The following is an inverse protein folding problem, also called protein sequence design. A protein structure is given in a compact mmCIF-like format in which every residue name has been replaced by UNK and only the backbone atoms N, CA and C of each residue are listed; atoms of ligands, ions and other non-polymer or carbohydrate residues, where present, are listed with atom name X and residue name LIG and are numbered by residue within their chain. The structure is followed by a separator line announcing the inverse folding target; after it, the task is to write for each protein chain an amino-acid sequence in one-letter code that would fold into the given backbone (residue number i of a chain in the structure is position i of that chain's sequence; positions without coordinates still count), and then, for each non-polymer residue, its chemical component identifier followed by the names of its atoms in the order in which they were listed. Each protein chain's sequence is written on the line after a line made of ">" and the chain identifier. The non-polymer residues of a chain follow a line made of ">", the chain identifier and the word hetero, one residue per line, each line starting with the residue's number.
data_IF_679873440346
#
_entry.id   IF_679873440346
#
_cell.length_a   1.000
_cell.length_b   1.000
_cell.length_c   1.000
_cell.angle_alpha   90.00
_cell.angle_beta   90.00
_cell.angle_gamma   90.00
#
_symmetry.space_group_name_H-M   'P 1'
#
loop_
_entity.id
_entity.type
_entity.pdbx_description
1 polymer ?
#
# COMPACT_ATOMS: atom_id res chain seq x y z
N UNK A 1 6.13 19.73 11.63
CA UNK A 1 6.12 19.72 10.00
C UNK A 1 6.56 18.55 9.53
N UNK A 2 5.58 17.62 9.08
CA UNK A 2 5.22 15.98 9.13
C UNK A 2 5.53 15.84 7.82
N UNK A 3 6.27 15.42 7.25
CA UNK A 3 6.56 14.99 5.69
C UNK A 3 6.99 13.79 5.17
N UNK A 4 6.34 12.82 4.09
CA UNK A 4 6.37 12.04 3.45
C UNK A 4 7.12 12.09 2.29
N UNK A 5 7.65 11.35 1.82
CA UNK A 5 8.53 11.26 0.34
C UNK A 5 7.64 10.01 -0.59
N UNK A 6 7.00 10.21 -1.39
CA UNK A 6 6.54 9.28 -1.96
C UNK A 6 7.66 9.16 -3.56
N UNK A 7 7.46 7.68 -3.68
CA UNK A 7 8.54 7.52 -4.41
C UNK A 7 7.81 6.30 -5.51
N UNK A 8 8.02 6.30 -6.91
CA UNK A 8 7.29 5.53 -7.68
C UNK A 8 8.91 5.23 -8.40
N UNK A 9 8.86 4.09 -8.70
CA UNK A 9 9.49 2.95 -9.46
C UNK A 9 9.26 2.33 -10.73
N UNK A 10 9.74 2.14 -11.57
CA UNK A 10 9.57 1.34 -12.61
C UNK A 10 10.38 -0.12 -12.29
N UNK A 11 9.56 -1.25 -12.71
CA UNK A 11 10.41 -2.81 -12.49
C UNK A 11 11.37 -2.57 -14.17
N UNK A 12 12.75 -2.83 -13.86
CA UNK A 12 13.90 -3.16 -14.86
C UNK A 12 13.83 -4.58 -14.58
N UNK A 13 13.13 -5.86 -14.29
CA UNK A 13 13.74 -7.00 -14.03
C UNK A 13 12.45 -7.49 -12.87
N UNK A 14 12.42 -9.41 -13.44
CA UNK A 14 11.83 -10.15 -12.93
C UNK A 14 12.44 -9.56 -11.34
N UNK A 15 11.03 -9.65 -10.61
CA UNK A 15 10.68 -9.81 -9.23
C UNK A 15 10.67 -11.24 -8.40
N UNK A 16 11.59 -11.53 -7.15
CA UNK A 16 11.18 -12.77 -6.51
C UNK A 16 11.14 -12.13 -5.45
N UNK A 17 9.45 -12.62 -4.75
CA UNK A 17 8.90 -11.89 -3.59
C UNK A 17 7.56 -12.26 -3.71
N UNK A 18 6.80 -11.91 -2.95
CA UNK A 18 5.32 -11.60 -2.69
C UNK A 18 4.83 -11.40 -3.71
N UNK A 19 3.59 -11.94 -4.48
CA UNK A 19 2.77 -11.61 -5.60
C UNK A 19 2.13 -10.52 -5.86
N UNK A 20 1.71 -9.91 -4.32
CA UNK A 20 0.95 -8.83 -4.59
C UNK A 20 1.67 -7.21 -3.86
N UNK A 21 2.69 -7.61 -3.63
CA UNK A 21 3.32 -6.52 -3.04
C UNK A 21 5.04 -6.47 -2.71
N UNK A 22 5.23 -5.33 -2.44
CA UNK A 22 7.02 -5.38 -2.33
C UNK A 22 6.78 -5.44 -0.62
N UNK A 23 7.37 -6.18 0.54
CA UNK A 23 7.29 -5.86 1.99
C UNK A 23 8.25 -4.46 2.36
N UNK A 24 7.77 -3.97 3.34
CA UNK A 24 8.32 -2.77 3.68
C UNK A 24 9.91 -2.88 4.00
N UNK A 25 9.97 -4.20 4.76
CA UNK A 25 11.43 -4.36 4.83
C UNK A 25 12.22 -4.73 3.73
N UNK A 26 11.79 -5.58 3.01
CA UNK A 26 12.78 -5.36 1.67
C UNK A 26 13.50 -4.09 1.12
N UNK A 27 12.06 -3.06 0.73
CA UNK A 27 12.31 -1.83 0.50
C UNK A 27 13.37 -1.05 1.97
N UNK A 28 13.23 -1.55 2.53
CA UNK A 28 14.12 -1.02 4.05
C UNK A 28 15.58 -1.24 3.94
N UNK A 29 15.67 -2.43 4.00
CA UNK A 29 16.99 -3.50 3.50
C UNK A 29 17.68 -2.65 2.00
N UNK A 30 16.75 -2.22 0.87
CA UNK A 30 17.59 -1.88 -0.06
C UNK A 30 18.04 -0.66 0.40
N UNK A 31 17.15 0.49 0.68
CA UNK A 31 17.58 1.45 1.08
C UNK A 31 18.83 1.97 1.90
N UNK A 32 18.73 1.31 3.31
CA UNK A 32 19.37 1.02 4.07
C UNK A 32 20.79 0.91 3.75
N UNK A 33 21.16 -0.29 2.66
CA UNK A 33 22.69 -0.12 2.94
C UNK A 33 23.17 0.88 1.28
N UNK A 34 22.34 2.28 0.97
CA UNK A 34 23.18 3.05 0.27
C UNK A 34 22.95 4.45 1.20
N UNK A 35 22.74 4.39 2.48
CA UNK A 35 22.82 5.51 3.19
C UNK A 35 23.13 5.69 4.62
N UNK A 36 23.96 7.03 4.96
CA UNK A 36 24.67 6.42 6.28
C UNK A 36 23.85 6.37 7.30
N UNK A 37 24.91 6.18 8.84
CA UNK A 37 24.39 5.53 9.70
C UNK A 37 22.98 6.45 10.32
N UNK A 38 22.80 7.72 10.00
CA UNK A 38 21.74 8.20 10.59
C UNK A 38 20.61 8.19 10.04
N UNK A 39 20.73 8.46 9.00
CA UNK A 39 19.23 7.99 7.46
C UNK A 39 19.05 7.19 8.06
N UNK A 40 19.61 5.53 8.26
CA UNK A 40 19.34 4.23 8.39
C UNK A 40 18.32 4.21 9.65
N UNK A 41 19.38 4.70 10.67
CA UNK A 41 18.01 4.64 12.03
C UNK A 41 16.83 5.28 12.46
N UNK A 42 16.87 6.49 11.27
CA UNK A 42 15.71 7.30 11.52
C UNK A 42 14.62 6.82 10.57
N UNK A 43 15.30 6.74 9.11
CA UNK A 43 14.26 5.99 8.03
C UNK A 43 13.50 4.93 8.30
N UNK A 44 12.08 5.42 7.60
CA UNK A 44 11.17 4.29 8.27
C UNK A 44 10.31 4.31 6.58
N UNK A 45 9.85 2.94 6.29
CA UNK A 45 9.42 2.72 4.80
C UNK A 45 8.40 1.74 4.88
N UNK A 46 7.09 2.22 4.18
CA UNK A 46 6.18 1.42 3.89
C UNK A 46 6.05 0.32 2.92
N UNK A 47 5.18 -0.46 3.13
CA UNK A 47 5.23 -1.34 1.87
C UNK A 47 5.15 -1.03 0.38
N UNK A 48 5.31 -1.85 -0.78
CA UNK A 48 5.16 -1.17 -1.72
C UNK A 48 4.40 -1.77 -2.42
N UNK A 49 3.32 -0.86 -3.05
CA UNK A 49 2.40 -1.28 -4.01
C UNK A 49 2.68 -1.43 -4.95
N UNK A 50 2.61 -2.41 -5.67
CA UNK A 50 2.59 -2.70 -7.38
C UNK A 50 1.11 -1.40 -8.49
N UNK A 51 1.82 -1.16 -9.28
CA UNK A 51 0.56 -0.33 -9.86
C UNK A 51 0.99 -0.30 -11.13
N UNK A 52 -0.11 -0.79 -11.83
CA UNK A 52 -0.10 -1.20 -13.41
C UNK A 52 0.46 0.69 -14.10
N UNK A 53 1.06 0.34 -15.32
CA UNK A 53 0.72 1.81 -16.11
C UNK A 53 -0.43 2.08 -17.08
N UNK A 54 -1.39 2.54 -16.80
CA UNK A 54 -2.78 1.60 -17.46
C UNK A 54 -3.72 3.27 -17.05
N UNK A 55 -4.58 2.98 -18.75
CA UNK A 55 -5.12 4.23 -18.45
C UNK A 55 -6.49 3.81 -17.33
N UNK A 56 -6.70 5.51 -16.54
CA UNK A 56 -7.39 5.32 -15.37
C UNK A 56 -8.13 7.39 -15.30
N UNK A 57 -9.01 6.47 -14.46
CA UNK A 57 -9.95 7.44 -13.63
C UNK A 57 -9.34 8.44 -12.06
N UNK A 58 -9.61 9.57 -12.23
CA UNK A 58 -9.28 9.88 -10.52
C UNK A 58 -10.55 9.20 -9.68
N UNK A 59 -10.62 9.05 -8.49
CA UNK A 59 -11.83 8.38 -7.50
C UNK A 59 -12.30 9.79 -7.06
N UNK A 60 -13.49 9.26 -6.75
CA UNK A 60 -14.59 10.29 -6.83
C UNK A 60 -14.27 11.14 -4.98
N UNK A 61 -13.28 10.78 -4.65
CA UNK A 61 -12.67 11.67 -3.69
C UNK A 61 -11.32 11.84 -3.41
N UNK A 62 -10.42 12.28 -5.07
CA UNK A 62 -9.36 12.35 -5.02
C UNK A 62 -10.01 14.24 -5.26
N UNK A 63 -8.37 15.10 -5.09
CA UNK A 63 -8.63 16.44 -5.42
C UNK A 63 -8.91 16.62 -6.62
N UNK A 64 -8.20 15.71 -8.01
CA UNK A 64 -8.46 15.54 -8.97
C UNK A 64 -9.78 14.90 -9.94
N UNK A 65 -10.65 15.46 -10.88
CA UNK A 65 -11.81 14.61 -11.19
C UNK A 65 -11.11 14.17 -12.73
N UNK A 66 -12.29 12.81 -13.06
CA UNK A 66 -12.13 12.57 -14.30
C UNK A 66 -10.98 11.60 -15.20
N UNK A 67 -11.00 11.67 -16.47
CA UNK A 67 -10.29 10.71 -17.21
C UNK A 67 -8.43 11.87 -16.84
N UNK A 68 -7.89 10.96 -16.76
CA UNK A 68 -6.44 11.47 -16.13
C UNK A 68 -5.61 10.56 -16.97
N UNK A 69 -6.11 10.39 -18.33
CA UNK A 69 -4.74 8.96 -19.06
C UNK A 69 -4.29 8.29 -18.59
N UNK A 70 -2.97 7.71 -18.94
CA UNK A 70 -2.11 7.08 -18.01
C UNK A 70 -2.12 7.09 -17.23
N UNK A 71 -2.67 7.06 -15.98
CA UNK A 71 -2.14 6.90 -14.46
C UNK A 71 -0.87 5.47 -13.91
N UNK A 72 -0.49 5.94 -13.14
CA UNK A 72 0.47 4.83 -12.77
C UNK A 72 1.95 5.13 -12.78
N UNK A 73 2.20 5.95 -14.06
CA UNK A 73 3.01 5.99 -15.02
C UNK A 73 3.90 7.66 -14.02
N UNK A 74 3.17 8.18 -13.33
CA UNK A 74 3.64 9.04 -12.61
C UNK A 74 3.23 9.67 -11.08
N UNK A 75 3.63 10.27 -10.29
CA UNK A 75 2.96 10.34 -9.33
C UNK A 75 1.69 11.51 -9.77
N UNK A 76 0.65 11.19 -9.22
CA UNK A 76 -0.50 12.47 -9.38
C UNK A 76 0.17 13.61 -7.55
N UNK A 77 -0.57 14.73 -8.33
CA UNK A 77 -0.90 15.77 -7.25
C UNK A 77 -1.50 15.24 -6.23
N UNK A 78 -0.58 15.66 -4.64
CA UNK A 78 -1.57 15.76 -3.52
C UNK A 78 -1.91 16.57 -2.83
N UNK A 79 -2.92 16.80 -2.73
CA UNK A 79 -3.58 18.03 -1.94
C UNK A 79 -4.36 17.58 -0.88
N UNK A 80 -5.40 16.56 -0.87
CA UNK A 80 -6.34 15.98 0.35
C UNK A 80 -5.85 14.41 0.94
N UNK A 81 -6.27 14.12 1.82
CA UNK A 81 -5.85 12.89 2.70
C UNK A 81 -6.16 11.92 1.69
N UNK A 82 -7.17 11.89 0.63
CA UNK A 82 -7.42 10.43 -0.11
C UNK A 82 -6.56 10.34 -1.03
N UNK A 83 -5.90 11.79 -1.52
CA UNK A 83 -4.87 11.44 -2.99
C UNK A 83 -3.34 10.35 -2.03
N UNK A 84 -3.49 10.42 -1.63
CA UNK A 84 -2.76 9.62 -1.09
C UNK A 84 -2.64 7.72 -0.99
N UNK A 85 -3.96 7.34 -1.49
CA UNK A 85 -4.09 6.49 -1.12
C UNK A 85 -4.47 5.81 -2.52
N UNK A 86 -4.42 6.75 -3.67
CA UNK A 86 -5.55 6.63 -5.38
C UNK A 86 -4.32 5.08 -5.66
N UNK A 87 -2.96 5.49 -4.84
CA UNK A 87 -2.13 3.98 -5.96
C UNK A 87 -1.45 2.76 -4.69
N UNK A 88 -2.44 3.33 -3.45
CA UNK A 88 -2.32 1.79 -2.36
C UNK A 88 -3.86 1.32 -2.61
N UNK A 89 -4.56 1.48 -3.39
CA UNK A 89 -5.74 0.39 -3.35
C UNK A 89 -5.40 -0.71 -4.45
N UNK A 90 -5.06 -1.73 -3.26
CA UNK A 90 -4.91 -2.91 -3.96
C UNK A 90 -5.71 -3.29 -5.20
N UNK A 91 -7.02 -2.95 -4.80
CA UNK A 91 -7.73 -3.35 -6.17
C UNK A 91 -8.16 -1.95 -7.56
N UNK A 92 -6.94 -0.93 -7.01
CA UNK A 92 -6.93 -0.10 -8.70
C UNK A 92 -7.81 0.14 -9.35
N UNK A 93 -8.75 0.76 -8.50
CA UNK A 93 -10.02 1.72 -8.79
C UNK A 93 -10.15 2.45 -9.35
N UNK A 94 -9.16 3.05 -9.77
CA UNK A 94 -8.82 4.31 -10.84
C UNK A 94 -8.52 3.66 -12.78
N UNK A 95 -8.38 2.39 -12.28
CA UNK A 95 -8.41 1.66 -13.42
C UNK A 95 -9.93 1.76 -14.00
N UNK A 96 -9.99 2.69 -15.71
CA UNK A 96 -11.20 2.23 -16.37
C UNK A 96 -12.05 1.00 -16.33
N UNK A 97 -13.27 1.21 -16.36
CA UNK A 97 -14.35 -0.13 -16.23
C UNK A 97 -13.78 -1.22 -17.46
N UNK A 98 -12.92 -0.77 -18.67
CA UNK A 98 -12.77 -1.55 -20.00
C UNK A 98 -11.69 -2.74 -19.83
N UNK A 99 -10.57 -1.80 -18.62
CA UNK A 99 -9.39 -2.82 -18.28
C UNK A 99 -9.86 -3.86 -17.13
N UNK A 100 -9.54 -5.11 -17.69
CA UNK A 100 -9.91 -5.90 -16.60
C UNK A 100 -9.08 -6.07 -15.38
N UNK A 101 -9.57 -5.75 -13.98
CA UNK A 101 -8.84 -5.41 -12.81
C UNK A 101 -8.35 -6.57 -12.46
N UNK A 102 -8.69 -7.62 -12.69
CA UNK A 102 -8.17 -9.55 -12.19
C UNK A 102 -7.06 -9.24 -12.85
N UNK A 103 -6.63 -9.00 -14.72
CA UNK A 103 -5.42 -9.24 -15.15
C UNK A 103 -4.77 -7.98 -14.61
N UNK A 104 -5.00 -7.16 -13.90
CA UNK A 104 -4.07 -5.69 -13.86
C UNK A 104 -3.76 -5.80 -12.34
N UNK A 105 -3.96 -6.97 -11.33
CA UNK A 105 -3.70 -6.80 -9.95
C UNK A 105 -2.87 -7.85 -9.64
N UNK A 106 -2.04 -8.77 -11.14
CA UNK A 106 -0.97 -9.84 -10.91
C UNK A 106 -0.04 -9.64 -11.91
N UNK A 107 0.83 -9.59 -11.63
CA UNK A 107 2.24 -10.15 -12.65
C UNK A 107 1.63 -11.07 -13.31
N UNK A 108 2.70 -10.95 -14.20
CA UNK A 108 2.74 -12.69 -14.97
C UNK A 108 3.82 -13.38 -14.62
N UNK A 109 4.06 -14.93 -14.31
CA UNK A 109 4.35 -15.70 -13.37
C UNK A 109 5.93 -16.89 -14.39
N UNK A 110 7.10 -16.50 -14.13
CA UNK A 110 8.05 -17.23 -14.66
C UNK A 110 8.72 -17.85 -13.36
N UNK A 111 9.23 -18.84 -13.89
CA UNK A 111 9.88 -20.28 -13.42
C UNK A 111 11.39 -20.41 -13.73
N UNK A 112 12.47 -19.76 -12.93
CA UNK A 112 13.31 -19.91 -13.02
C UNK A 112 14.22 -20.97 -12.10
N UNK A 113 14.48 -22.70 -12.94
CA UNK A 113 15.21 -23.34 -11.96
C UNK A 113 14.36 -23.88 -10.53
N UNK A 114 13.11 -24.06 -10.77
CA UNK A 114 12.37 -24.30 -9.70
C UNK A 114 11.91 -23.64 -8.93
N UNK A 115 12.55 -22.20 -8.94
CA UNK A 115 11.80 -20.51 -8.17
C UNK A 115 10.68 -20.10 -9.12
N UNK A 116 9.55 -19.60 -8.64
CA UNK A 116 8.85 -18.69 -9.23
C UNK A 116 8.72 -17.13 -9.08
N UNK A 117 9.08 -16.23 -10.65
CA UNK A 117 9.43 -14.66 -10.02
C UNK A 117 8.30 -14.52 -10.95
N UNK A 118 8.18 -12.65 -10.70
CA UNK A 118 7.08 -12.02 -11.44
C UNK A 118 7.79 -11.40 -12.59
N UNK A 119 7.53 -10.94 -13.77
CA UNK A 119 7.94 -10.17 -14.99
C UNK A 119 7.25 -8.46 -14.56
N UNK A 120 8.49 -8.33 -14.59
CA UNK A 120 8.31 -6.55 -14.75
C UNK A 120 7.07 -6.11 -16.19
N UNK A 121 6.46 -6.82 -16.92
CA UNK A 121 6.05 -6.61 -18.43
C UNK A 121 4.78 -7.75 -18.00
N UNK A 122 3.54 -7.29 -18.03
CA UNK A 122 1.91 -8.17 -18.63
C UNK A 122 2.04 -7.92 -19.98
N UNK A 123 1.69 -9.50 -20.47
CA UNK A 123 1.06 -9.19 -21.84
C UNK A 123 -0.34 -9.76 -21.96
N UNK A 124 -1.22 -8.96 -22.53
CA UNK A 124 -2.39 -9.10 -23.16
C UNK A 124 -2.60 -9.20 -24.31
N UNK A 125 -3.04 -10.70 -24.53
CA UNK A 125 -4.00 -10.49 -26.17
C UNK A 125 -4.88 -9.59 -26.37
N UNK A 126 -4.98 -9.78 -27.82
CA UNK A 126 -5.74 -8.60 -28.96
C UNK A 126 -6.76 -10.03 -29.50
N UNK A 127 -7.82 -9.78 -29.91
CA UNK A 127 -8.95 -10.69 -30.67
C UNK A 127 -8.21 -11.07 -32.22
N UNK A 128 -8.31 -11.77 -32.59
CA UNK A 128 -8.11 -11.97 -34.02
C UNK A 128 -8.88 -11.48 -35.09
N UNK A 129 -7.80 -10.76 -35.68
CA UNK A 129 -8.36 -9.43 -36.76
C UNK A 129 -7.74 -8.25 -36.13
N UNK A 130 -6.92 -8.00 -35.24
CA UNK A 130 -6.65 -6.45 -35.18
C UNK A 130 -5.50 -6.10 -34.69
N UNK A 131 -5.20 -5.64 -35.42
CA UNK A 131 -3.63 -5.00 -35.51
C UNK A 131 -3.29 -5.00 -34.01
N UNK A 132 -1.70 -5.21 -34.14
CA UNK A 132 -0.89 -5.19 -32.70
C UNK A 132 -1.58 -6.13 -32.31
N UNK A 133 -1.33 -7.48 -31.92
CA UNK A 133 -2.43 -8.84 -31.32
C UNK A 133 -2.04 -9.21 -29.74
N UNK A 134 -0.68 -8.10 -29.47
CA UNK A 134 -0.57 -7.93 -27.95
C UNK A 134 -0.06 -6.15 -27.35
N UNK A 135 -0.74 -6.40 -26.14
CA UNK A 135 -0.27 -5.20 -25.71
C UNK A 135 0.34 -5.30 -24.34
N UNK A 136 1.66 -4.82 -24.15
CA UNK A 136 2.38 -4.61 -22.72
C UNK A 136 2.01 -3.71 -21.72
N UNK A 137 1.80 -3.88 -20.60
CA UNK A 137 1.68 -3.27 -19.46
C UNK A 137 2.88 -2.92 -18.20
N UNK A 138 3.60 -2.23 -18.03
CA UNK A 138 4.74 -2.22 -17.62
C UNK A 138 3.98 -1.83 -15.85
N UNK A 139 5.15 -2.55 -14.71
CA UNK A 139 5.30 -2.83 -13.54
C UNK A 139 5.69 -1.56 -13.11
N UNK A 140 4.96 -0.73 -11.75
CA UNK A 140 5.53 -0.05 -10.76
C UNK A 140 5.41 -0.49 -9.48
N UNK A 141 6.10 -0.02 -8.73
CA UNK A 141 6.46 0.13 -7.34
C UNK A 141 5.89 1.71 -6.63
N UNK A 142 4.37 1.64 -5.96
CA UNK A 142 4.90 2.53 -4.71
C UNK A 142 5.05 3.02 -3.70
N UNK A 143 5.96 3.60 -3.08
CA UNK A 143 6.19 3.57 -1.62
C UNK A 143 6.27 4.58 -1.11
N UNK A 144 6.00 4.87 0.52
CA UNK A 144 6.27 6.20 1.00
C UNK A 144 7.58 5.96 1.82
N UNK A 145 8.56 6.74 1.93
CA UNK A 145 9.39 6.66 2.96
C UNK A 145 9.15 8.29 3.70
N UNK A 146 9.93 7.73 4.71
CA UNK A 146 9.43 8.82 6.22
C UNK A 146 10.26 9.23 7.52
N UNK A 147 10.56 9.64 8.09
CA UNK A 147 11.41 9.68 9.16
C UNK A 147 10.76 9.62 10.46
N UNK A 148 11.64 9.25 11.81
CA UNK A 148 10.51 9.39 13.18
C UNK A 148 10.46 10.62 13.26
N UNK A 149 8.86 11.02 14.17
CA UNK A 149 8.66 12.18 14.18
C UNK A 149 9.66 12.94 14.90
N UNK A 150 9.93 14.18 14.54
CA UNK A 150 11.02 15.01 15.31
C UNK A 150 12.39 14.93 14.14
N UNK A 151 12.80 13.74 13.76
CA UNK A 151 14.01 13.67 12.82
C UNK A 151 13.60 14.11 11.48
N UNK A 152 13.42 15.18 11.28
CA UNK A 152 12.90 16.05 9.93
C UNK A 152 14.25 16.34 9.02
N UNK A 153 15.22 15.79 9.23
CA UNK A 153 16.65 15.86 8.32
C UNK A 153 16.28 14.42 7.86
N UNK A 154 16.04 13.33 7.07
CA UNK A 154 16.57 12.26 6.43
C UNK A 154 15.52 12.09 5.33
N UNK A 155 14.43 12.63 5.38
CA UNK A 155 14.10 12.93 4.24
C UNK A 155 13.99 14.32 3.34
N UNK A 156 13.77 14.46 2.11
CA UNK A 156 13.88 13.33 0.80
C UNK A 156 15.44 12.90 1.22
N UNK A 157 14.60 11.08 0.54
CA UNK A 157 16.34 10.43 -0.12
C UNK A 157 16.55 10.58 -1.32
N UNK A 158 17.87 10.82 -1.79
CA UNK A 158 18.55 11.55 -2.86
C UNK A 158 17.82 10.44 -3.91
N UNK A 159 17.79 11.12 -5.13
CA UNK A 159 17.30 9.68 -6.04
C UNK A 159 18.29 8.62 -6.48
N UNK A 160 19.71 9.38 -6.57
CA UNK A 160 20.68 8.95 -6.71
C UNK A 160 21.03 7.72 -5.90
N UNK A 161 20.48 7.82 -4.80
CA UNK A 161 20.24 6.59 -3.60
C UNK A 161 19.67 5.39 -3.70
N UNK A 162 18.13 5.75 -4.71
CA UNK A 162 16.97 5.38 -4.59
C UNK A 162 16.98 4.44 -6.15
N UNK A 163 18.44 5.05 -7.16
CA UNK A 163 17.97 4.48 -8.35
C UNK A 163 18.71 3.37 -8.46
N UNK A 164 18.00 2.38 -9.36
CA UNK A 164 18.74 0.98 -9.75
C UNK A 164 18.80 0.32 -8.02
N UNK A 165 17.72 0.62 -6.83
CA UNK A 165 17.73 -0.26 -6.05
C UNK A 165 17.02 -1.90 -6.91
N UNK A 166 17.27 -2.73 -5.45
CA UNK A 166 17.48 -4.37 -5.94
C UNK A 166 16.47 -4.97 -4.47
N UNK A 167 14.87 -5.14 -4.63
CA UNK A 167 14.43 -5.55 -3.96
C UNK A 167 13.59 -7.18 -3.93
N UNK A 168 13.38 -7.47 -2.82
CA UNK A 168 13.06 -8.66 -3.19
C UNK A 168 14.11 -10.47 -2.80
N UNK A 169 13.72 -11.34 -3.01
CA UNK A 169 15.25 -12.50 -3.11
C UNK A 169 16.14 -12.92 -4.19
N UNK A 170 16.72 -13.32 -4.18
CA UNK A 170 18.11 -14.06 -5.42
C UNK A 170 18.17 -12.27 -6.00
N UNK A 171 18.75 -11.16 -5.55
CA UNK A 171 19.31 -10.39 -5.41
C UNK A 171 20.65 -10.06 -6.48
N UNK A 172 21.47 -11.16 -6.01
CA UNK A 172 22.69 -11.68 -6.63
C UNK A 172 22.77 -12.19 -8.09
N UNK A 173 21.72 -12.66 -8.36
CA UNK A 173 21.07 -13.23 -9.87
C UNK A 173 20.49 -12.21 -10.58
N UNK A 174 20.23 -10.88 -10.24
CA UNK A 174 19.53 -9.80 -10.98
C UNK A 174 17.67 -9.77 -10.93
N UNK A 175 17.48 -9.98 -9.63
CA UNK A 175 16.13 -10.08 -9.49
C UNK A 175 15.78 -8.97 -8.99
N UNK A 176 14.73 -8.10 -8.94
CA UNK A 176 14.26 -6.80 -8.20
C UNK A 176 14.50 -5.71 -8.48
N UNK A 177 15.23 -5.33 -9.65
CA UNK A 177 15.85 -4.50 -9.98
C UNK A 177 14.80 -3.72 -10.18
N UNK A 178 14.89 -2.14 -9.68
CA UNK A 178 13.75 -0.77 -10.08
C UNK A 178 14.86 0.35 -10.32
N UNK A 179 14.07 0.97 -11.03
CA UNK A 179 14.84 2.56 -11.03
C UNK A 179 13.80 3.69 -10.68
N UNK A 180 14.11 4.85 -10.62
CA UNK A 180 13.38 5.71 -9.88
C UNK A 180 12.80 6.53 -11.56
N UNK A 181 11.31 6.42 -11.62
CA UNK A 181 10.39 6.93 -12.20
C UNK A 181 9.79 8.64 -11.72
N UNK A 182 9.53 9.29 -10.51
CA UNK A 182 9.50 9.76 -10.01
C UNK A 182 9.04 10.04 -8.57
N UNK A 183 9.65 11.35 -7.84
CA UNK A 183 9.38 11.51 -6.50
C UNK A 183 8.70 13.03 -5.90
N UNK A 184 8.15 13.16 -5.23
CA UNK A 184 7.33 14.00 -4.47
C UNK A 184 7.55 14.30 -2.79
N UNK A 185 7.60 15.14 -2.70
CA UNK A 185 7.46 15.41 -0.93
C UNK A 185 5.94 15.83 -0.58
N UNK A 186 5.57 15.34 0.19
CA UNK A 186 4.05 15.70 0.79
C UNK A 186 4.42 15.97 2.27
N UNK A 187 3.74 17.05 2.82
CA UNK A 187 3.27 17.62 3.48
C UNK A 187 2.51 17.12 4.57
N UNK A 188 1.98 16.13 5.39
CA UNK A 188 0.78 16.26 6.02
C UNK A 188 -0.02 16.91 6.52
N UNK A 189 0.63 17.78 7.25
CA UNK A 189 0.30 19.02 7.65
C UNK A 189 -0.26 19.82 6.98
N UNK A 190 0.14 19.54 5.81
CA UNK A 190 -0.73 20.41 4.71
C UNK A 190 -2.05 20.25 4.10
N UNK A 191 -2.23 18.69 4.08
CA UNK A 191 -2.97 18.44 3.29
C UNK A 191 -4.43 18.71 4.17
N UNK A 192 -5.20 18.85 3.14
CA UNK A 192 -7.06 18.35 3.32
C UNK A 192 -7.29 17.32 3.94
N UNK A 193 -7.73 17.68 5.42
CA UNK A 193 -8.79 16.59 6.02
C UNK A 193 -10.46 16.84 6.04
N UNK A 194 -10.96 17.89 5.16
CA UNK A 194 -12.54 18.71 5.31
C UNK A 194 -13.27 17.58 5.30
N UNK A 195 -12.63 16.39 4.83
CA UNK A 195 -14.06 14.89 4.72
C UNK A 195 -14.29 14.29 5.69
N UNK A 196 -12.71 13.81 6.59
CA UNK A 196 -12.83 13.13 8.41
C UNK A 196 -13.20 14.82 8.32
N UNK A 197 -12.93 15.59 8.99
CA UNK A 197 -13.40 16.64 9.53
C UNK A 197 -15.37 17.02 9.39
N UNK A 198 -15.32 17.00 8.62
CA UNK A 198 -16.69 17.20 8.31
C UNK A 198 -17.89 15.46 8.14
N UNK A 199 -17.21 14.48 8.33
CA UNK A 199 -17.60 13.17 9.06
C UNK A 199 -17.44 13.14 10.63
N UNK A 200 -16.60 13.72 10.98
CA UNK A 200 -16.92 14.16 12.18
C UNK A 200 -17.51 15.19 13.48
N UNK A 201 -18.17 16.09 12.57
CA UNK A 201 -18.79 17.33 13.05
C UNK A 201 -20.43 16.68 12.61
N UNK A 202 -20.47 15.69 11.94
CA UNK A 202 -21.94 15.47 11.31
C UNK A 202 -22.13 14.21 12.32
N UNK A 203 -20.97 13.84 13.10
CA UNK A 203 -21.39 12.54 14.08
C UNK A 203 -21.67 11.19 12.95
N UNK A 204 -20.76 10.93 11.66
CA UNK A 204 -20.39 10.24 10.62
C UNK A 204 -19.66 8.71 11.03
N UNK A 205 -19.88 7.70 11.52
CA UNK A 205 -19.02 6.75 11.59
C UNK A 205 -18.14 6.56 10.39
N UNK A 206 -16.56 6.42 10.98
CA UNK A 206 -15.63 6.14 10.14
C UNK A 206 -15.12 4.98 10.31
N UNK A 207 -14.76 3.90 9.06
CA UNK A 207 -13.50 3.09 8.74
C UNK A 207 -12.20 3.19 8.78
N UNK A 208 -11.72 2.20 9.10
CA UNK A 208 -10.18 1.96 8.93
C UNK A 208 -10.05 0.60 8.02
N UNK A 209 -9.33 0.76 7.08
CA UNK A 209 -8.88 -0.11 6.04
C UNK A 209 -6.83 -0.31 6.32
N UNK A 210 -7.38 -1.65 6.33
CA UNK A 210 -5.56 -2.04 6.64
C UNK A 210 -5.06 -1.86 5.32
N UNK A 211 -3.76 -1.26 5.13
CA UNK A 211 -3.14 -0.89 3.48
C UNK A 211 -1.94 -1.98 3.86
N UNK A 212 -1.51 -2.22 4.86
CA UNK A 212 -0.69 -3.45 5.23
C UNK A 212 -0.56 -3.84 6.41
N UNK A 213 -0.43 -5.16 6.73
CA UNK A 213 -0.40 -6.39 7.91
C UNK A 213 -0.11 -5.59 9.05
N UNK A 214 -0.97 -5.25 10.15
CA UNK A 214 -0.84 -4.81 11.52
C UNK A 214 -0.17 -5.84 12.36
N UNK A 215 1.35 -5.89 12.96
CA UNK A 215 1.92 -7.16 13.65
C UNK A 215 1.19 -7.01 15.20
N UNK A 216 1.10 -8.36 15.79
CA UNK A 216 0.04 -8.93 17.24
C UNK A 216 1.52 -9.17 18.01
N UNK A 217 2.34 -10.22 17.11
CA UNK A 217 3.61 -11.05 17.88
C UNK A 217 4.29 -11.25 17.27
N UNK A 218 5.80 -10.92 17.17
CA UNK A 218 6.53 -11.26 16.84
C UNK A 218 8.31 -12.27 17.66
N UNK A 219 9.11 -12.92 16.88
CA UNK A 219 9.77 -13.48 17.64
C UNK A 219 11.07 -12.23 17.82
N UNK A 220 11.06 -11.57 16.58
CA UNK A 220 12.13 -10.48 16.20
C UNK A 220 12.06 -9.46 17.42
N UNK A 221 14.11 -9.42 18.11
CA UNK A 221 14.36 -8.58 19.00
C UNK A 221 13.83 -7.47 19.44
N UNK A 222 12.89 -6.51 18.61
CA UNK A 222 12.57 -5.30 18.08
C UNK A 222 10.95 -5.20 18.73
N UNK A 223 10.41 -6.22 18.75
CA UNK A 223 9.15 -6.93 18.70
C UNK A 223 8.37 -6.87 19.94
N UNK A 224 7.77 -5.81 20.54
CA UNK A 224 7.01 -6.18 21.53
C UNK A 224 5.65 -6.71 21.38
N UNK A 225 4.96 -7.89 22.12
CA UNK A 225 3.61 -8.06 21.64
C UNK A 225 2.93 -7.02 22.10
N UNK A 226 1.19 -6.81 21.37
CA UNK A 226 0.61 -5.71 21.14
C UNK A 226 -0.76 -6.29 20.81
N UNK A 227 -1.61 -5.79 21.61
CA UNK A 227 -3.03 -6.17 21.36
C UNK A 227 -3.59 -5.46 19.77
N UNK A 228 -4.71 -5.84 19.35
CA UNK A 228 -5.37 -5.36 18.39
C UNK A 228 -5.68 -3.91 19.26
N UNK A 229 -5.83 -2.73 18.62
CA UNK A 229 -6.22 -1.46 19.03
C UNK A 229 -7.74 -1.31 19.28
N UNK A 230 -7.87 -0.81 20.64
CA UNK A 230 -9.11 -0.67 21.27
C UNK A 230 -9.96 0.15 20.43
N UNK A 231 -9.64 1.08 19.13
CA UNK A 231 -10.67 2.00 18.62
C UNK A 231 -10.72 1.20 17.32
N UNK A 232 -10.64 -0.48 16.81
CA UNK A 232 -10.65 -1.30 15.97
C UNK A 232 -11.90 -2.03 16.35
N UNK A 233 -13.13 -1.54 15.91
CA UNK A 233 -14.61 -2.52 16.57
C UNK A 233 -15.28 -2.92 15.41
N UNK A 234 -14.43 -4.77 15.79
CA UNK A 234 -14.83 -6.04 14.67
C UNK A 234 -16.05 -6.16 15.18
N UNK A 235 -16.87 -6.77 14.27
CA UNK A 235 -18.35 -7.03 14.91
C UNK A 235 -18.17 -8.77 14.53
N UNK A 236 -18.77 -8.84 15.89
CA UNK A 236 -18.43 -10.33 16.51
C UNK A 236 -20.09 -11.23 16.07
N UNK A 237 -21.23 -10.88 15.08
CA UNK A 237 -22.39 -11.42 15.37
C UNK A 237 -22.12 -12.67 14.80
N UNK A 238 -22.69 -13.64 15.28
CA UNK A 238 -22.38 -15.06 15.37
C UNK A 238 -23.68 -15.28 14.69
N UNK A 239 -24.30 -14.69 13.70
CA UNK A 239 -25.43 -15.40 13.16
C UNK A 239 -25.29 -14.86 11.43
N UNK A 240 -23.73 -14.94 10.75
CA UNK A 240 -23.48 -14.64 9.41
C UNK A 240 -22.98 -15.91 9.27
N UNK A 241 -23.60 -17.31 8.36
CA UNK A 241 -22.74 -18.10 8.36
C UNK A 241 -21.63 -18.59 7.31
N UNK A 242 -21.39 -17.13 6.91
CA UNK A 242 -20.24 -16.79 5.36
C UNK A 242 -19.05 -15.68 6.20
N UNK A 243 -19.53 -15.24 7.42
CA UNK A 243 -18.31 -14.14 8.11
C UNK A 243 -18.33 -14.52 9.71
N UNK A 244 -17.33 -15.59 10.13
CA UNK A 244 -17.42 -15.33 11.30
C UNK A 244 -16.73 -14.40 11.94
N UNK A 245 -17.06 -13.48 12.79
CA UNK A 245 -17.20 -12.32 13.20
C UNK A 245 -15.44 -11.99 13.84
N UNK A 246 -14.43 -11.76 13.00
CA UNK A 246 -12.96 -11.72 13.59
C UNK A 246 -12.36 -11.50 12.80
N UNK A 247 -10.95 -10.63 13.18
CA UNK A 247 -10.04 -9.91 12.34
C UNK A 247 -9.38 -11.20 12.02
N UNK A 248 -9.15 -11.35 10.40
CA UNK A 248 -8.20 -12.00 9.82
C UNK A 248 -6.82 -11.93 10.23
N UNK A 249 -6.20 -13.13 10.56
CA UNK A 249 -5.27 -13.12 11.22
C UNK A 249 -4.19 -14.16 10.14
N UNK A 250 -2.79 -13.41 10.26
CA UNK A 250 -1.88 -14.52 9.22
C UNK A 250 -0.57 -14.81 9.65
N UNK A 251 0.12 -15.58 10.07
CA UNK A 251 1.46 -16.02 10.17
C UNK A 251 2.22 -15.72 9.22
N UNK A 252 3.47 -14.83 8.98
CA UNK A 252 4.51 -14.51 8.32
C UNK A 252 5.76 -14.69 8.78
N UNK A 253 6.55 -14.34 8.26
CA UNK A 253 7.98 -14.08 8.37
C UNK A 253 8.89 -12.98 8.34
N UNK A 254 9.64 -12.54 9.48
CA UNK A 254 10.64 -11.32 8.98
C UNK A 254 12.13 -11.28 8.75
N UNK A 255 12.67 -11.19 7.78
CA UNK A 255 13.78 -11.65 7.72
C UNK A 255 14.64 -10.27 8.00
N UNK A 256 16.18 -10.61 9.33
CA UNK A 256 16.70 -9.76 9.36
C UNK A 256 18.89 -10.14 8.99
N UNK A 257 18.93 -9.68 8.31
CA UNK A 257 20.24 -10.31 7.74
C UNK A 257 20.56 -11.76 7.37
N UNK A 258 20.91 -12.96 7.95
CA UNK A 258 20.71 -14.20 8.25
C UNK A 258 19.64 -14.96 8.74
N UNK A 259 19.03 -14.32 9.78
CA UNK A 259 17.86 -14.61 10.76
C UNK A 259 16.78 -14.54 9.97
N UNK A 260 15.28 -15.39 10.32
CA UNK A 260 14.17 -15.18 9.83
C UNK A 260 13.68 -15.41 11.33
N UNK A 261 12.72 -14.66 11.39
CA UNK A 261 11.76 -14.43 12.91
C UNK A 261 10.10 -14.45 12.56
N UNK A 262 9.13 -15.62 13.17
CA UNK A 262 7.69 -15.74 13.02
C UNK A 262 7.17 -14.67 13.81
N UNK A 263 6.41 -13.81 12.67
CA UNK A 263 5.51 -12.73 12.90
C UNK A 263 3.88 -13.30 12.73
N UNK A 264 3.09 -12.56 13.69
CA UNK A 264 1.61 -13.22 13.66
C UNK A 264 1.42 -11.60 13.11
N UNK A 265 0.06 -11.33 12.28
CA UNK A 265 -0.23 -10.17 12.04
C UNK A 265 -1.84 -9.83 12.33
N UNK A 266 -2.50 -9.24 12.23
CA UNK A 266 -3.88 -8.46 11.84
C UNK A 266 -3.62 -8.64 10.03
N UNK A 267 -4.37 -8.88 8.81
CA UNK A 267 -4.01 -9.10 7.82
C UNK A 267 -4.41 -7.69 6.84
N UNK A 268 -3.70 -7.16 6.18
CA UNK A 268 -4.13 -6.26 5.40
C UNK A 268 -5.60 -6.51 4.66
N UNK A 269 -5.56 -5.16 3.36
CA UNK A 269 -6.97 -5.61 2.80
C UNK A 269 -8.69 -5.90 3.71
N UNK A 270 -8.43 -6.10 5.15
CA UNK A 270 -9.67 -6.18 5.89
C UNK A 270 -10.19 -4.40 6.42
N UNK A 271 -11.44 -4.32 6.46
CA UNK A 271 -11.91 -2.59 7.02
C UNK A 271 -12.69 -3.45 8.11
N UNK A 272 -12.45 -2.13 8.92
CA UNK A 272 -13.18 -2.12 10.96
C UNK A 272 -13.75 -0.90 10.52
N UNK A 273 -14.80 -1.21 11.98
CA UNK A 273 -14.95 0.48 11.99
C UNK A 273 -14.50 1.17 13.46
N UNK A 274 -14.02 2.42 12.44
CA UNK A 274 -13.24 3.48 13.98
C UNK A 274 -14.59 3.77 14.86
N UNK A 275 -13.83 2.95 16.19
CA UNK A 275 -14.43 3.95 17.20
C UNK A 275 -13.46 4.70 18.57
N UNK A 276 -12.68 5.70 17.85
CA UNK A 276 -12.10 6.52 18.54
C UNK A 276 -12.94 7.79 18.03
N UNK A 277 -12.08 8.92 18.53
CA UNK A 277 -12.96 10.10 18.46
C UNK A 277 -12.05 11.51 17.48
N UNK A 278 -10.85 11.19 17.50
CA UNK A 278 -9.74 11.85 16.65
C UNK A 278 -9.76 10.98 15.34
N UNK A 279 -10.48 11.21 14.48
CA UNK A 279 -10.15 10.88 13.09
C UNK A 279 -9.21 11.25 11.93
N UNK A 280 -8.37 12.36 12.32
CA UNK A 280 -7.93 12.91 11.50
C UNK A 280 -6.53 12.54 11.78
N UNK A 281 -6.00 12.73 13.16
CA UNK A 281 -5.00 12.56 14.10
C UNK A 281 -4.28 10.86 14.01
N UNK A 282 -5.62 10.15 13.79
CA UNK A 282 -5.85 8.77 13.28
C UNK A 282 -5.17 8.49 12.39
N UNK A 283 -5.65 9.36 11.20
CA UNK A 283 -5.61 9.57 9.70
C UNK A 283 -4.24 9.58 9.62
N UNK A 284 -3.41 10.40 9.99
CA UNK A 284 -2.37 11.09 10.15
C UNK A 284 -0.94 9.45 10.51
N UNK A 285 -1.31 9.08 11.95
CA UNK A 285 -0.98 8.18 12.33
C UNK A 285 -0.94 7.00 11.38
N UNK A 286 -2.10 7.02 10.66
CA UNK A 286 -2.30 5.87 10.01
C UNK A 286 -1.10 5.98 8.72
N UNK A 287 -1.02 6.64 7.84
CA UNK A 287 0.12 6.71 6.67
C UNK A 287 1.30 6.71 7.35
N UNK A 288 1.47 7.39 8.91
CA UNK A 288 2.85 7.09 9.24
C UNK A 288 3.04 5.91 9.93
N UNK A 289 2.08 4.76 9.97
CA UNK A 289 1.87 3.61 10.41
C UNK A 289 2.36 3.49 11.95
N UNK A 290 1.66 2.19 12.81
CA UNK A 290 1.30 2.80 13.92
C UNK A 290 1.77 1.38 14.51
N UNK A 291 2.19 0.27 15.80
CA UNK A 291 3.50 -0.55 16.18
C UNK A 291 4.43 -0.51 16.28
N UNK A 292 4.93 -1.84 17.12
CA UNK A 292 6.38 -2.39 17.04
C UNK A 292 7.46 -2.85 15.57
N UNK A 293 6.51 -2.52 14.42
CA UNK A 293 7.80 -2.68 13.64
C UNK A 293 7.06 -1.75 12.22
N UNK A 294 6.60 -0.53 12.56
CA UNK A 294 5.90 0.11 11.57
C UNK A 294 7.15 0.66 10.84
N UNK A 295 8.41 0.92 11.18
CA UNK A 295 9.96 1.21 10.51
C UNK A 295 10.08 0.32 9.60
N UNK A 296 9.41 -0.98 9.47
CA UNK A 296 9.31 -2.17 8.27
C UNK A 296 8.48 -2.40 7.36
N UNK A 297 7.48 -1.03 7.99
CA UNK A 297 6.61 -0.86 6.52
C UNK A 297 5.13 -1.19 7.09
N UNK A 298 5.16 -2.21 8.31
CA UNK A 298 3.67 -2.72 9.07
C UNK A 298 3.12 -1.46 9.73
N UNK A 299 1.72 -1.99 10.17
CA UNK A 299 0.35 -0.92 10.63
C UNK A 299 0.22 0.06 9.70
N UNK A 300 0.14 0.16 8.21
CA UNK A 300 -0.59 1.10 7.40
C UNK A 300 -1.61 0.82 7.02
N UNK A 301 -2.53 2.36 7.46
CA UNK A 301 -4.09 2.28 7.14
C UNK A 301 -4.86 3.54 6.65
N UNK A 302 -5.59 3.06 6.27
CA UNK A 302 -6.92 4.71 5.93
C UNK A 302 -7.91 4.62 6.31
N UNK A 303 -7.99 5.71 7.42
CA UNK A 303 -9.30 6.15 8.13
C UNK A 303 -10.65 7.09 6.51
N UNK A 304 -11.48 6.07 7.10
CA UNK A 304 -12.47 7.08 6.08
C UNK A 304 -14.22 7.52 6.40
N UNK A 305 -14.58 8.11 6.19
CA UNK A 305 -16.19 8.21 6.39
C UNK A 305 -16.83 6.30 5.95
N UNK A 306 -17.86 6.21 6.87
CA UNK A 306 -18.26 5.13 6.33
C UNK A 306 -19.11 5.09 5.34
N UNK A 307 -19.73 6.37 4.69
CA UNK A 307 -20.40 6.52 3.80
C UNK A 307 -19.66 6.37 2.15
N UNK A 308 -18.40 6.19 2.52
CA UNK A 308 -17.62 6.20 0.97
C UNK A 308 -16.93 4.37 0.80
N UNK A 309 -17.91 4.17 1.05
CA UNK A 309 -17.53 2.73 0.71
C UNK A 309 -16.83 3.09 -0.26
N UNK A 310 -15.20 1.72 -0.39
CA UNK A 310 -14.80 1.52 -2.28
C UNK A 310 -15.56 1.23 -3.10
N UNK A 311 -16.15 0.15 -2.44
CA UNK A 311 -17.13 -0.63 -3.40
C UNK A 311 -18.69 -0.21 -3.07
N UNK A 312 -18.97 0.90 -4.13
CA UNK A 312 -20.61 1.05 -4.20
C UNK A 312 -21.48 0.24 -5.26
N UNK A 313 -21.09 -0.74 -4.89
CA UNK A 313 -21.75 -1.75 -5.70
C UNK A 313 -22.43 -2.89 -3.92
N UNK A 314 -21.23 -2.95 -3.32
CA UNK A 314 -21.65 -3.55 -2.13
C UNK A 314 -22.84 -3.23 -1.29
N UNK A 315 -23.09 -1.65 -1.65
CA UNK A 315 -24.35 -0.61 -0.77
C UNK A 315 -25.28 -1.47 -1.74
N UNK A 316 -25.46 -1.53 -2.93
CA UNK A 316 -26.50 -1.30 -4.30
C UNK A 316 -26.95 -3.58 -3.65
N UNK A 317 -26.19 -4.01 -2.80
CA UNK A 317 -26.35 -5.40 -2.75
C UNK A 317 -26.82 -5.61 -1.54
N UNK A 318 -26.68 -4.57 -0.46
CA UNK A 318 -27.34 -4.61 0.73
C UNK A 318 -28.46 -4.24 0.96
N UNK A 319 -28.66 -3.35 -0.24
CA UNK A 319 -30.61 -2.66 -0.68
C UNK A 319 -31.01 -3.52 -1.50
N UNK A 320 -30.93 -4.39 -1.99
CA UNK A 320 -31.43 -5.49 -2.66
C UNK A 320 -32.37 -6.73 -2.38
N UNK A 321 -32.12 -6.87 -0.27
CA UNK A 321 -32.49 -7.71 0.50
C UNK A 321 -33.57 -7.55 1.18
N UNK A 322 -34.99 -6.72 0.09
CA UNK A 322 -36.29 -6.59 0.77
C UNK A 322 -37.19 -6.99 -0.65
N UNK A 323 -37.81 -8.07 -0.59
CA UNK A 323 -39.54 -8.65 -0.59
C UNK A 323 -38.91 -9.26 -1.97
#
# INVERSE_FOLDING_TARGET
>A
MTRIQQVLFEFDGQYLGHPYFVTGNALFNAVARRVDAETRRSLRVSHGVFVPGEYGEYPAGASQDGYAGKLGQSLPDVEVYEDLFVFRDAAQRWLLDSRPRDAHNVHDLQLHGGRVAFDDTCWFGRPAGQRNRRRSVSWYLHCYLHSRQGDGSVVPVDEDVLDGLQVGGARNYGFGEVSVVDTQIVDLDALDFSRLKAAQASGESCRIELVSPFVLESEHPSGDAQDVPWWWRVDTDELSPVSQGGLRRRATRLVDGDETYAVTTVDHGQVVQYAGDEPVETARNGVLRVGTHSRFGFGEFCVRPASEDRVSERRAAGAGGEV
#
